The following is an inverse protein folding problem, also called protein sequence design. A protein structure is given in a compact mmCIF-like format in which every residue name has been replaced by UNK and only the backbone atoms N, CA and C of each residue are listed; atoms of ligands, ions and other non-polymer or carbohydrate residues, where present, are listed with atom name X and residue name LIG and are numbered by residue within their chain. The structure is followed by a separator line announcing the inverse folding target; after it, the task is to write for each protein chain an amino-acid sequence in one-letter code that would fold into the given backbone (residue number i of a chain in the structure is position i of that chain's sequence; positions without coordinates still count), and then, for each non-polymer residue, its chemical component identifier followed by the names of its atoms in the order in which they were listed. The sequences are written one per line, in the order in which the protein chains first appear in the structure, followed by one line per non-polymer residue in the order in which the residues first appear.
data_IF_589148834725
#
_entry.id   IF_589148834725
#
_cell.length_a   1.000
_cell.length_b   1.000
_cell.length_c   1.000
_cell.angle_alpha   90.00
_cell.angle_beta   90.00
_cell.angle_gamma   90.00
#
_symmetry.space_group_name_H-M   'P 1'
#
loop_
_entity.id
_entity.type
_entity.pdbx_description
1 polymer ?
#
# COMPACT_ATOMS: atom_id res chain seq x y z
N UNK A 1 -9.69 -1.43 -7.13
CA UNK A 1 -10.69 -1.96 -6.12
C UNK A 1 -11.58 -0.73 -5.54
N UNK A 2 -12.67 -0.86 -4.94
CA UNK A 2 -13.42 -0.08 -3.82
C UNK A 2 -12.94 -0.60 -2.68
N UNK A 3 -12.73 -1.70 -1.98
CA UNK A 3 -12.38 -2.41 -1.19
C UNK A 3 -10.82 -2.02 -0.51
N UNK A 4 -9.73 -1.52 -1.77
CA UNK A 4 -8.28 -1.50 -1.59
C UNK A 4 -8.52 0.24 -0.81
N UNK A 5 -9.09 1.02 -1.68
CA UNK A 5 -9.83 2.04 -1.19
C UNK A 5 -10.25 2.50 -0.21
N UNK A 6 -10.94 1.51 0.83
CA UNK A 6 -11.26 1.04 1.88
C UNK A 6 -10.36 1.27 3.13
N UNK A 7 -9.20 0.21 2.63
CA UNK A 7 -8.36 -0.58 3.42
C UNK A 7 -7.30 0.47 3.20
N UNK A 8 -7.16 1.38 2.35
CA UNK A 8 -5.65 2.76 1.90
C UNK A 8 -6.28 3.75 2.83
N UNK A 9 -7.55 3.93 3.14
CA UNK A 9 -8.05 5.35 3.79
C UNK A 9 -8.20 4.52 5.41
N UNK A 10 -8.21 3.80 5.29
CA UNK A 10 -8.74 3.49 6.68
C UNK A 10 -7.01 3.17 7.28
N UNK A 11 -6.32 2.44 6.93
CA UNK A 11 -4.54 2.53 7.30
C UNK A 11 -4.23 3.95 7.03
N UNK A 12 -4.44 4.84 6.31
CA UNK A 12 -3.65 6.03 6.72
C UNK A 12 -4.36 6.86 7.86
N UNK A 13 -5.22 6.51 8.49
CA UNK A 13 -6.20 7.32 9.32
C UNK A 13 -5.62 6.61 10.81
N UNK A 14 -5.22 5.42 10.79
CA UNK A 14 -4.62 4.61 11.81
C UNK A 14 -3.61 5.17 12.15
N UNK A 15 -2.65 5.36 10.86
CA UNK A 15 -1.22 5.43 11.01
C UNK A 15 -0.88 6.80 11.65
N UNK A 16 -2.05 8.14 10.88
CA UNK A 16 -1.96 9.47 11.85
C UNK A 16 -2.39 9.88 12.89
N UNK A 17 -3.19 8.52 13.35
CA UNK A 17 -4.10 8.56 14.64
C UNK A 17 -2.50 8.71 15.78
N UNK A 18 -1.77 7.58 15.30
CA UNK A 18 -0.31 7.07 15.76
C UNK A 18 1.17 7.99 15.23
N UNK A 19 0.79 9.18 14.69
CA UNK A 19 1.56 10.74 14.56
C UNK A 19 2.33 9.71 13.77
N UNK A 20 2.25 9.08 12.74
CA UNK A 20 3.03 8.43 11.72
C UNK A 20 3.00 9.49 10.54
N UNK A 21 4.36 9.68 9.74
CA UNK A 21 4.40 10.20 8.30
C UNK A 21 3.52 9.34 7.51
N UNK A 22 2.50 9.99 6.62
CA UNK A 22 2.37 8.63 5.96
C UNK A 22 2.22 9.18 4.44
N UNK A 23 2.14 8.51 2.91
CA UNK A 23 1.97 9.04 1.99
C UNK A 23 1.15 8.49 1.26
N UNK A 24 0.54 8.90 0.04
CA UNK A 24 0.00 8.35 -0.40
C UNK A 24 0.48 8.18 -1.83
N UNK A 25 0.65 6.93 -2.84
CA UNK A 25 0.06 6.78 -4.35
C UNK A 25 -0.55 6.55 -4.92
N UNK A 26 -1.09 6.69 -5.83
CA UNK A 26 -2.27 5.54 -6.52
C UNK A 26 -2.08 5.10 -8.17
N UNK A 27 -2.46 3.74 -8.60
CA UNK A 27 -2.34 4.03 -9.94
C UNK A 27 -3.66 4.16 -10.53
N UNK A 28 -4.51 4.23 -9.92
CA UNK A 28 -5.92 4.84 -10.22
C UNK A 28 -5.92 5.76 -11.06
N UNK A 29 -7.20 6.19 -11.61
CA UNK A 29 -7.68 7.73 -11.83
C UNK A 29 -8.11 8.46 -11.43
N UNK A 30 -7.99 9.92 -11.69
CA UNK A 30 -8.56 10.95 -10.90
C UNK A 30 -9.38 11.64 -12.20
N UNK A 31 -10.74 11.77 -12.18
CA UNK A 31 -11.64 12.11 -13.19
C UNK A 31 -11.26 14.22 -13.31
N UNK A 32 -10.98 14.41 -12.31
CA UNK A 32 -10.75 15.88 -12.16
C UNK A 32 -9.57 16.18 -13.00
N UNK A 33 -8.84 15.03 -12.99
CA UNK A 33 -7.61 15.91 -13.81
C UNK A 33 -7.62 15.66 -15.44
N UNK A 34 -7.29 16.63 -15.99
CA UNK A 34 -7.21 16.62 -17.38
C UNK A 34 -6.12 16.67 -18.46
N UNK A 35 -5.77 15.93 -19.31
CA UNK A 35 -4.81 15.57 -19.43
C UNK A 35 -4.77 14.11 -20.26
N UNK A 36 -3.63 13.67 -20.73
CA UNK A 36 -3.76 12.10 -20.93
C UNK A 36 -3.60 11.07 -20.47
N UNK A 37 -2.59 11.61 -19.03
CA UNK A 37 -2.05 11.15 -17.56
C UNK A 37 -3.25 11.78 -16.68
N UNK A 38 -4.38 10.38 -16.57
CA UNK A 38 -5.23 11.17 -15.59
C UNK A 38 -4.77 10.61 -13.75
N UNK A 39 -3.45 10.13 -13.26
CA UNK A 39 -2.75 9.57 -12.50
C UNK A 39 -3.02 10.98 -11.14
N UNK A 40 -3.33 10.73 -10.33
CA UNK A 40 -2.74 11.49 -9.10
C UNK A 40 -1.41 11.49 -8.93
N UNK A 41 -0.79 13.10 -8.83
CA UNK A 41 0.85 12.94 -8.23
C UNK A 41 0.69 12.14 -6.97
N UNK A 42 2.15 11.53 -6.89
CA UNK A 42 1.94 10.67 -5.23
C UNK A 42 2.30 12.31 -4.34
N UNK A 43 1.49 11.66 -3.16
CA UNK A 43 1.93 12.31 -1.59
C UNK A 43 3.06 11.84 -1.05
N UNK A 44 4.29 12.28 -0.83
CA UNK A 44 5.64 12.11 -0.33
C UNK A 44 4.99 11.69 1.58
N UNK A 45 5.66 11.28 2.10
CA UNK A 45 4.97 10.93 3.68
C UNK A 45 5.22 11.99 4.40
N UNK A 46 4.31 12.51 5.34
CA UNK A 46 4.17 13.91 5.94
C UNK A 46 3.37 13.88 7.34
N UNK A 47 3.82 13.66 8.67
CA UNK A 47 2.60 13.79 9.64
C UNK A 47 1.66 14.53 9.60
N UNK A 48 0.57 14.87 10.31
CA UNK A 48 -0.36 15.87 10.46
C UNK A 48 -1.77 15.40 9.45
N UNK A 49 -2.71 16.30 10.59
CA UNK A 49 -4.37 15.77 9.92
C UNK A 49 -4.54 16.62 8.51
N UNK A 50 -4.09 18.24 8.09
CA UNK A 50 -4.18 18.38 6.84
C UNK A 50 -3.34 17.32 5.74
N UNK A 51 -2.43 17.02 6.12
CA UNK A 51 -1.68 15.87 5.26
C UNK A 51 -2.79 14.86 4.94
N UNK A 52 -3.22 14.38 5.87
CA UNK A 52 -4.50 12.77 5.81
C UNK A 52 -5.63 13.45 5.06
N UNK A 53 -5.85 14.66 5.44
CA UNK A 53 -6.73 15.10 3.76
C UNK A 53 -7.11 15.17 2.80
N UNK A 54 -5.88 15.76 2.43
CA UNK A 54 -5.31 15.92 0.93
C UNK A 54 -5.31 14.25 1.04
N UNK A 55 -4.75 13.01 1.23
CA UNK A 55 -4.88 11.69 0.77
C UNK A 55 -6.56 11.04 0.74
N UNK A 56 -7.03 11.88 2.01
CA UNK A 56 -8.49 10.89 1.73
C UNK A 56 -9.38 11.60 0.58
N UNK A 57 -9.23 12.83 0.45
CA UNK A 57 -10.20 14.10 -0.74
C UNK A 57 -9.52 13.45 -2.03
N UNK A 58 -7.94 12.11 -2.18
CA UNK A 58 -7.85 11.79 -3.29
C UNK A 58 -7.96 10.83 -3.38
N UNK A 59 -8.46 9.73 -2.15
CA UNK A 59 -8.88 8.37 -2.42
C UNK A 59 -10.45 9.11 -2.31
N UNK A 60 -11.37 9.24 -2.35
CA UNK A 60 -12.41 9.48 -2.85
C UNK A 60 -13.13 9.75 -3.76
N UNK A 61 -12.16 10.45 -4.81
CA UNK A 61 -12.27 10.59 -6.18
C UNK A 61 -11.34 9.44 -7.31
N UNK A 62 -10.85 8.83 -6.49
CA UNK A 62 -9.78 7.57 -7.35
C UNK A 62 -10.64 6.66 -7.86
N UNK A 63 -10.90 6.12 -9.49
CA UNK A 63 -11.43 5.34 -10.05
C UNK A 63 -10.26 4.23 -10.74
N UNK A 64 -11.06 2.98 -11.06
CA UNK A 64 -9.98 1.69 -11.41
C UNK A 64 -9.52 2.59 -12.80
N UNK A 65 -8.41 2.71 -13.19
CA UNK A 65 -8.07 3.04 -14.29
C UNK A 65 -8.05 1.87 -14.86
N UNK A 66 -7.78 1.70 -16.88
CA UNK A 66 -7.36 0.86 -17.23
C UNK A 66 -5.69 0.29 -17.29
N UNK A 67 -5.76 -0.49 -17.05
CA UNK A 67 -4.44 -1.62 -16.45
C UNK A 67 -3.68 -1.30 -18.04
N UNK A 68 -2.78 -0.58 -17.98
CA UNK A 68 -1.82 -0.65 -19.08
C UNK A 68 -0.25 -0.49 -19.04
N UNK A 69 -0.09 -0.56 -17.56
CA UNK A 69 1.01 -1.24 -16.90
C UNK A 69 0.92 -1.86 -15.66
N UNK A 70 2.38 -2.95 -15.48
CA UNK A 70 2.25 -3.37 -13.92
C UNK A 70 1.94 -2.46 -13.29
N UNK A 71 1.50 -2.87 -12.22
CA UNK A 71 1.49 -2.70 -10.94
C UNK A 71 2.62 -2.03 -10.15
N UNK A 72 3.63 -3.55 -10.16
CA UNK A 72 5.03 -3.78 -9.72
C UNK A 72 5.77 -2.69 -10.54
N UNK A 73 5.03 -2.71 -11.38
CA UNK A 73 6.48 -1.57 -12.28
C UNK A 73 6.43 -0.41 -11.68
N UNK A 74 4.90 0.25 -11.58
CA UNK A 74 4.26 1.70 -11.36
C UNK A 74 4.88 2.19 -9.88
N UNK A 75 4.53 0.47 -8.67
CA UNK A 75 5.12 0.93 -7.67
C UNK A 75 6.19 1.21 -7.44
N UNK A 76 7.17 0.60 -8.01
CA UNK A 76 8.51 0.58 -8.12
C UNK A 76 9.32 1.99 -8.47
N UNK A 77 8.62 2.32 -9.81
CA UNK A 77 8.50 4.49 -10.00
C UNK A 77 8.39 4.91 -9.21
N UNK A 78 7.48 4.61 -8.35
CA UNK A 78 6.82 5.89 -7.47
C UNK A 78 7.35 5.53 -6.11
N UNK A 79 8.32 4.26 -6.00
CA UNK A 79 8.73 4.07 -4.70
C UNK A 79 10.35 5.21 -4.98
N UNK A 80 10.63 5.40 -6.04
CA UNK A 80 12.35 6.04 -6.38
C UNK A 80 12.68 7.49 -5.41
N UNK A 81 11.24 8.18 -5.72
CA UNK A 81 11.39 9.15 -4.69
C UNK A 81 11.84 9.48 -2.48
N UNK A 82 11.36 7.74 -2.58
CA UNK A 82 11.49 7.59 -1.05
C UNK A 82 12.72 7.19 -0.21
N UNK A 83 12.97 7.40 1.07
CA UNK A 83 14.01 7.54 1.99
C UNK A 83 14.27 6.14 2.01
N UNK A 84 15.20 5.69 2.73
CA UNK A 84 16.02 4.11 2.18
C UNK A 84 15.28 4.15 4.11
N UNK A 85 14.74 2.84 4.23
CA UNK A 85 13.75 2.63 5.44
C UNK A 85 12.31 2.68 5.58
N UNK A 86 11.86 3.40 4.39
CA UNK A 86 10.54 3.97 4.03
C UNK A 86 9.70 2.34 4.22
N UNK A 87 8.11 2.08 5.39
CA UNK A 87 7.70 1.19 4.81
C UNK A 87 6.65 1.55 3.88
N UNK A 88 6.76 0.63 3.11
CA UNK A 88 5.85 0.96 1.86
C UNK A 88 4.42 -0.33 2.09
N UNK A 89 3.53 0.20 2.34
CA UNK A 89 2.02 -0.56 2.24
C UNK A 89 1.77 -0.70 0.50
N UNK A 90 1.60 -1.82 0.55
CA UNK A 90 0.90 -2.22 -1.45
C UNK A 90 0.22 -3.14 -0.76
N UNK A 91 -0.81 -2.61 -1.40
CA UNK A 91 -2.42 -2.79 -1.61
C UNK A 91 -2.97 -3.43 -2.80
N UNK A 92 -3.16 -4.53 -3.03
CA UNK A 92 -3.35 -4.93 -3.83
C UNK A 92 -4.29 -6.77 -4.28
N UNK A 93 -4.91 -6.78 -4.85
CA UNK A 93 -6.05 -7.96 -4.89
C UNK A 93 -5.18 -8.98 -5.22
N UNK A 94 -3.98 -8.95 -6.00
CA UNK A 94 -3.51 -10.17 -6.57
C UNK A 94 -2.25 -10.40 -5.34
N UNK A 95 -1.77 -11.50 -5.20
CA UNK A 95 -0.70 -11.50 -4.12
C UNK A 95 -0.21 -13.26 -4.95
N UNK A 96 0.22 -13.06 -6.25
CA UNK A 96 0.80 -14.75 -6.92
C UNK A 96 2.31 -14.30 -6.74
N UNK A 97 3.36 -15.48 -7.18
CA UNK A 97 4.88 -15.42 -7.58
C UNK A 97 5.31 -13.97 -8.43
N UNK A 98 4.52 -13.15 -9.63
CA UNK A 98 5.37 -12.10 -9.86
C UNK A 98 5.08 -11.08 -9.36
N UNK A 99 4.23 -11.04 -8.53
CA UNK A 99 4.05 -9.89 -7.55
C UNK A 99 5.05 -9.66 -6.45
N UNK A 100 4.87 -11.11 -5.93
CA UNK A 100 5.73 -11.32 -4.51
C UNK A 100 7.29 -11.00 -5.39
N UNK A 101 8.37 -11.90 -6.40
CA UNK A 101 9.07 -11.59 -7.16
C UNK A 101 9.16 -9.78 -7.37
N UNK A 102 8.04 -9.12 -8.09
CA UNK A 102 8.16 -7.66 -8.59
C UNK A 102 8.44 -6.78 -7.27
N UNK A 103 7.66 -7.07 -6.24
CA UNK A 103 8.25 -6.45 -4.82
C UNK A 103 9.56 -6.89 -3.93
N UNK A 104 10.34 -7.75 -3.97
CA UNK A 104 11.72 -8.14 -3.31
C UNK A 104 12.45 -7.45 -4.18
N UNK A 105 12.80 -6.42 -5.50
CA UNK A 105 13.53 -5.16 -5.65
C UNK A 105 13.30 -4.36 -4.71
N UNK A 106 11.99 -3.84 -4.32
CA UNK A 106 12.16 -3.00 -3.16
C UNK A 106 12.42 -3.32 -2.00
N UNK A 107 12.48 -4.26 -1.56
CA UNK A 107 13.18 -4.76 -0.60
C UNK A 107 14.55 -4.50 -0.36
N UNK A 108 15.50 -4.76 -1.76
CA UNK A 108 16.85 -5.16 -2.18
C UNK A 108 17.19 -3.50 -2.36
N UNK A 109 15.99 -2.42 -2.14
CA UNK A 109 16.63 -1.06 -2.62
C UNK A 109 16.49 -0.63 -0.95
N UNK A 110 16.41 -1.20 0.05
CA UNK A 110 16.18 -1.03 1.36
C UNK A 110 14.81 -0.54 1.70
N UNK A 111 13.80 -0.40 1.40
CA UNK A 111 12.17 -0.58 1.67
C UNK A 111 11.84 -1.79 2.63
N UNK A 112 11.34 -1.62 3.67
CA UNK A 112 10.07 -2.57 4.52
C UNK A 112 9.06 -2.37 3.99
N UNK A 113 8.88 -3.87 2.98
CA UNK A 113 7.35 -3.98 1.98
C UNK A 113 6.61 -4.79 2.52
N UNK A 114 5.02 -4.16 2.77
CA UNK A 114 4.13 -4.65 3.71
C UNK A 114 2.91 -5.45 2.49
N UNK A 115 2.96 -6.70 1.68
CA UNK A 115 1.43 -6.60 0.72
C UNK A 115 0.43 -6.94 1.73
N UNK A 116 -0.53 -5.85 1.35
CA UNK A 116 -1.87 -6.16 1.87
C UNK A 116 -3.31 -6.74 1.20
N UNK A 117 -3.44 -7.43 1.09
CA UNK A 117 -4.05 -8.44 -0.07
C UNK A 117 -5.79 -8.70 0.12
N UNK A 118 -6.78 -7.19 -0.83
CA UNK A 118 -7.78 -7.70 -0.93
C UNK A 118 -8.83 -8.46 -1.03
N UNK A 119 -8.01 -10.04 -1.90
CA UNK A 119 -8.72 -10.67 -2.12
C UNK A 119 -8.64 -12.13 -0.85
N UNK A 120 -9.85 -13.01 -1.28
CA UNK A 120 -9.59 -13.87 -0.22
C UNK A 120 -8.75 -15.18 -1.75
N UNK A 121 -7.90 -15.72 -0.88
CA UNK A 121 -7.24 -16.95 -1.07
C UNK A 121 -7.38 -18.04 -0.40
N UNK A 122 -7.92 -19.03 -0.96
CA UNK A 122 -8.19 -20.13 -0.44
C UNK A 122 -7.19 -20.67 0.45
N UNK A 123 -5.78 -20.40 0.03
CA UNK A 123 -4.35 -20.81 1.19
C UNK A 123 -3.38 -19.83 1.34
N UNK A 124 -3.67 -18.57 1.61
CA UNK A 124 -3.01 -17.56 2.07
C UNK A 124 -1.80 -17.53 2.75
N UNK A 125 -1.45 -18.52 3.32
CA UNK A 125 -0.52 -19.12 3.96
C UNK A 125 0.86 -19.72 3.18
N UNK A 126 0.75 -19.90 2.16
CA UNK A 126 1.31 -19.92 0.85
C UNK A 126 2.11 -18.81 0.59
N UNK A 127 0.89 -18.16 0.46
CA UNK A 127 1.34 -16.73 -0.31
C UNK A 127 1.97 -15.61 0.87
N UNK A 128 1.98 -15.73 1.75
CA UNK A 128 2.42 -15.48 3.20
C UNK A 128 3.90 -16.05 3.35
N UNK A 129 4.21 -17.23 3.29
CA UNK A 129 5.41 -17.90 3.33
C UNK A 129 6.34 -17.67 1.94
N UNK A 130 5.26 -17.59 0.92
CA UNK A 130 6.68 -16.96 -0.35
C UNK A 130 6.98 -15.52 -0.21
N UNK A 131 6.15 -14.75 0.17
CA UNK A 131 6.40 -13.53 0.21
C UNK A 131 7.43 -13.57 2.04
N UNK A 132 7.71 -13.94 2.64
CA UNK A 132 8.01 -13.64 3.46
C UNK A 132 9.41 -14.36 2.74
N UNK A 133 9.76 -15.23 2.01
CA UNK A 133 10.78 -15.99 2.08
C UNK A 133 12.02 -15.14 1.03
N UNK A 134 11.19 -13.55 0.27
CA UNK A 134 11.68 -12.62 -0.38
C UNK A 134 11.67 -11.54 0.32
N UNK A 135 11.84 -11.60 1.82
CA UNK A 135 11.68 -10.36 3.14
C UNK A 135 10.54 -9.57 2.89
N UNK A 136 9.74 -10.29 2.51
CA UNK A 136 8.35 -8.82 2.14
C UNK A 136 7.44 -9.58 3.23
N UNK A 137 6.53 -8.65 3.87
CA UNK A 137 5.61 -9.14 5.10
C UNK A 137 4.22 -9.23 4.31
N UNK A 138 3.01 -10.19 4.50
CA UNK A 138 1.75 -10.15 3.74
C UNK A 138 0.84 -10.91 4.59
N UNK A 139 0.29 -9.77 4.62
CA UNK A 139 -1.61 -10.37 5.42
C UNK A 139 -2.78 -9.96 4.51
N UNK A 140 -3.43 -10.72 4.63
CA UNK A 140 -5.04 -10.79 4.34
C UNK A 140 -5.97 -9.60 4.36
N UNK A 141 -6.09 -8.62 3.92
CA UNK A 141 -7.02 -7.80 4.32
C UNK A 141 -8.50 -8.11 3.31
N UNK A 142 -8.91 -9.21 3.33
CA UNK A 142 -10.17 -9.49 2.47
C UNK A 142 -11.58 -8.79 3.02
N UNK A 143 -11.57 -8.86 4.17
CA UNK A 143 -13.00 -8.57 5.45
C UNK A 143 -12.45 -7.39 6.39
N UNK A 144 -13.81 -6.75 6.68
CA UNK A 144 -13.47 -5.43 7.90
C UNK A 144 -12.60 -6.10 9.35
N UNK A 145 -13.18 -7.43 9.45
CA UNK A 145 -12.61 -8.40 10.28
C UNK A 145 -10.81 -8.39 10.39
N UNK A 146 -10.38 -8.36 8.78
CA UNK A 146 -9.29 -8.96 8.58
C UNK A 146 -8.49 -7.51 9.17
N UNK A 147 -9.02 -6.17 8.41
CA UNK A 147 -8.57 -5.10 8.40
C UNK A 147 -8.28 -4.46 10.03
N UNK A 148 -9.82 -4.84 10.85
CA UNK A 148 -9.32 -4.66 12.29
C UNK A 148 -7.75 -5.49 13.25
N UNK A 149 -7.71 -6.57 12.48
CA UNK A 149 -6.84 -7.45 12.74
C UNK A 149 -5.77 -6.83 12.86
N UNK A 150 -5.44 -6.23 11.88
CA UNK A 150 -3.56 -6.05 11.17
C UNK A 150 -3.50 -4.39 12.01
N UNK A 151 -4.77 -4.14 12.68
CA UNK A 151 -4.51 -2.47 13.04
C UNK A 151 -4.05 -2.88 14.37
N UNK A 152 -4.82 -3.90 14.95
CA UNK A 152 -4.57 -4.68 16.50
C UNK A 152 -3.44 -5.06 17.01
N UNK A 153 -2.73 -6.04 15.57
CA UNK A 153 -1.45 -6.01 15.62
C UNK A 153 -0.48 -5.04 15.24
N UNK A 154 -0.47 -4.26 14.72
CA UNK A 154 -0.08 -2.54 14.58
C UNK A 154 0.47 -1.82 16.04
N UNK A 155 -0.51 -2.57 17.33
CA UNK A 155 -0.07 -1.49 18.35
C UNK A 155 0.30 -2.36 19.25
N UNK A 156 1.06 -3.57 18.86
CA UNK A 156 2.10 -4.21 19.84
C UNK A 156 3.28 -3.22 19.62
N UNK A 157 4.33 -3.43 20.34
CA UNK A 157 5.72 -3.08 20.46
C UNK A 157 6.47 -3.03 18.85
N UNK A 158 6.35 -1.56 18.12
CA UNK A 158 6.89 -2.04 16.93
C UNK A 158 8.49 -1.80 17.13
N UNK A 159 9.21 -2.76 17.65
CA UNK A 159 10.51 -2.76 17.30
C UNK A 159 11.30 -2.33 16.28
N UNK A 160 11.63 -0.75 16.11
CA UNK A 160 12.20 -0.39 15.12
C UNK A 160 14.01 -1.32 15.55
N UNK A 161 13.76 -2.51 14.74
CA UNK A 161 15.44 -2.88 14.59
C UNK A 161 16.42 -2.40 13.30
N UNK A 162 17.15 -1.11 14.07
CA UNK A 162 17.59 -0.90 13.37
C UNK A 162 18.85 -1.53 12.41
#
# INVERSE_FOLDING_TARGET
SEWAIVVAASVATYLESMRQAVGLATNGSDPLITGSVKQPAAIPPRPGRPHLMKQLEILARVEVAEVKQSFVHWAQRSAVSLSWGTTVLAITPLADEAVCQGFHRLTRAGMNVVLLVTEPYANFSVVRERARRLGLRAYQTASEDDLTRLQAVSSGPVGVVA
#
